data_IF_711774617573
#
_entry.id   IF_711774617573
#
_cell.length_a   1.000
_cell.length_b   1.000
_cell.length_c   1.000
_cell.angle_alpha   90.00
_cell.angle_beta   90.00
_cell.angle_gamma   90.00
#
_symmetry.space_group_name_H-M   'P 1'
#
loop_
_entity.id
_entity.type
_entity.pdbx_description
1 polymer ?
#
# COMPACT_ATOMS: atom_id res chain seq x y z
N UNK A 1 -3.03 47.21 -100.26
CA UNK A 1 -1.66 47.29 -99.84
C UNK A 1 -2.07 46.88 -98.63
N UNK A 2 -1.55 45.90 -98.30
CA UNK A 2 -0.41 45.22 -97.11
C UNK A 2 -0.52 45.76 -96.04
N UNK A 3 -1.08 44.42 -95.40
CA UNK A 3 -0.05 43.97 -93.71
C UNK A 3 0.25 44.42 -92.79
N UNK A 4 0.04 43.40 -91.31
CA UNK A 4 0.47 43.29 -90.33
C UNK A 4 0.30 44.29 -89.06
N UNK A 5 0.14 43.50 -87.58
CA UNK A 5 0.96 42.40 -87.05
C UNK A 5 0.08 42.49 -85.85
N UNK A 6 -0.87 41.77 -85.02
CA UNK A 6 -0.38 40.40 -85.03
C UNK A 6 0.04 40.33 -84.10
N UNK A 7 0.78 41.20 -83.23
CA UNK A 7 1.78 40.67 -81.97
C UNK A 7 1.00 41.02 -80.58
N UNK A 8 -0.46 42.44 -80.59
CA UNK A 8 -0.43 42.60 -78.90
C UNK A 8 -1.07 42.43 -78.34
N UNK A 9 -2.38 41.44 -79.19
CA UNK A 9 -3.31 40.62 -78.34
C UNK A 9 -2.72 39.34 -78.28
N UNK A 10 -2.22 38.36 -78.87
CA UNK A 10 -1.38 37.01 -78.60
C UNK A 10 -0.57 37.23 -76.67
N UNK A 11 0.06 38.36 -76.66
CA UNK A 11 0.63 38.47 -75.68
C UNK A 11 0.20 38.78 -73.93
N UNK A 12 -1.06 39.33 -74.69
CA UNK A 12 -1.83 39.89 -73.06
C UNK A 12 -2.96 38.11 -72.38
N UNK A 13 -2.96 37.49 -73.66
CA UNK A 13 -3.83 36.37 -73.07
C UNK A 13 -2.85 34.97 -72.31
N UNK A 14 -1.40 35.28 -73.27
CA UNK A 14 -0.73 34.49 -72.72
C UNK A 14 -0.38 34.50 -71.06
N UNK A 15 0.02 36.54 -71.15
CA UNK A 15 -0.06 36.52 -69.47
C UNK A 15 -0.98 36.37 -68.72
N UNK A 16 -2.17 36.71 -68.89
CA UNK A 16 -2.94 36.12 -68.24
C UNK A 16 -3.49 34.72 -67.43
N UNK A 17 -3.02 34.00 -68.86
CA UNK A 17 -2.82 32.24 -68.48
C UNK A 17 -1.92 31.71 -67.71
N UNK A 18 -0.90 32.11 -68.05
CA UNK A 18 0.50 32.40 -67.04
C UNK A 18 0.67 32.64 -65.44
N UNK A 19 0.10 33.59 -65.51
CA UNK A 19 -0.35 34.14 -63.74
C UNK A 19 -0.89 33.47 -63.15
N UNK A 20 -2.47 32.69 -64.09
CA UNK A 20 -3.64 31.98 -63.61
C UNK A 20 -3.10 30.40 -62.86
N UNK A 21 -2.34 30.32 -64.27
CA UNK A 21 -1.41 28.88 -63.46
C UNK A 21 -0.11 28.97 -62.39
N UNK A 22 0.82 30.12 -61.82
CA UNK A 22 1.15 30.11 -60.50
C UNK A 22 0.22 30.38 -60.01
N UNK A 23 -0.46 31.13 -59.87
CA UNK A 23 -1.57 31.03 -59.08
C UNK A 23 -2.61 29.86 -58.26
N UNK A 24 -2.37 28.77 -59.01
CA UNK A 24 -3.22 27.75 -59.24
C UNK A 24 -1.86 26.63 -58.33
N UNK A 25 -1.12 27.13 -58.88
CA UNK A 25 0.53 26.33 -58.55
C UNK A 25 1.00 26.73 -57.14
N UNK A 26 0.72 28.12 -56.74
CA UNK A 26 1.00 28.52 -55.35
C UNK A 26 0.01 28.16 -54.64
N UNK A 27 -1.38 27.78 -54.91
CA UNK A 27 -2.62 27.33 -54.11
C UNK A 27 -2.28 25.82 -53.42
N UNK A 28 -2.08 25.14 -55.06
CA UNK A 28 -1.44 23.26 -54.59
C UNK A 28 -0.52 23.71 -53.81
N UNK A 29 1.05 24.01 -54.04
CA UNK A 29 1.48 24.28 -53.22
C UNK A 29 1.70 24.39 -51.76
N UNK A 30 0.37 25.21 -51.33
CA UNK A 30 -0.26 25.45 -49.72
C UNK A 30 -0.90 24.48 -48.84
N UNK A 31 -1.67 23.96 -50.50
CA UNK A 31 -2.81 22.86 -49.95
C UNK A 31 -1.54 21.78 -49.41
N UNK A 32 -0.43 21.22 -50.23
CA UNK A 32 0.28 20.17 -50.03
C UNK A 32 1.14 20.47 -48.62
N UNK A 33 1.56 21.57 -48.41
CA UNK A 33 2.36 22.23 -47.15
C UNK A 33 1.35 22.37 -46.04
N UNK A 34 -0.09 22.32 -45.82
CA UNK A 34 -0.84 22.00 -45.46
C UNK A 34 -1.23 20.86 -45.18
N UNK A 35 -0.89 20.01 -45.99
CA UNK A 35 -1.38 18.66 -45.86
C UNK A 35 -0.25 17.60 -44.99
N UNK A 36 1.12 18.04 -45.59
CA UNK A 36 2.31 17.98 -45.17
C UNK A 36 2.77 18.07 -43.60
N UNK A 37 2.13 19.39 -43.42
CA UNK A 37 1.91 20.04 -41.56
C UNK A 37 0.80 19.35 -40.71
N UNK A 38 0.29 18.65 -41.20
CA UNK A 38 -1.46 18.02 -40.94
C UNK A 38 -1.18 16.70 -40.70
N UNK A 39 0.23 15.72 -41.96
CA UNK A 39 0.49 14.46 -41.36
C UNK A 39 1.98 14.70 -40.71
N UNK A 40 2.76 15.60 -40.54
CA UNK A 40 3.87 15.84 -39.46
C UNK A 40 2.77 16.08 -38.03
N UNK A 41 1.97 16.64 -37.97
CA UNK A 41 1.16 17.16 -36.65
C UNK A 41 0.09 15.51 -36.33
N UNK A 42 0.00 14.67 -37.19
CA UNK A 42 -0.88 13.65 -37.25
C UNK A 42 0.48 12.38 -36.89
N UNK A 43 1.51 12.07 -37.24
CA UNK A 43 2.48 11.51 -36.91
C UNK A 43 3.47 11.64 -35.42
N UNK A 44 3.39 13.10 -35.27
CA UNK A 44 3.71 13.31 -33.69
C UNK A 44 2.53 13.25 -32.92
N UNK A 45 1.17 13.49 -33.00
CA UNK A 45 0.31 12.77 -32.09
C UNK A 45 0.44 11.48 -32.49
N UNK A 46 0.16 10.48 -33.26
CA UNK A 46 0.64 9.15 -33.58
C UNK A 46 1.88 8.59 -32.37
N UNK A 47 2.95 9.35 -32.59
CA UNK A 47 4.29 8.68 -31.86
C UNK A 47 4.01 9.19 -30.21
N UNK A 48 3.49 10.42 -30.07
CA UNK A 48 3.13 10.56 -28.48
C UNK A 48 1.91 10.10 -27.88
N UNK A 49 1.23 9.59 -28.57
CA UNK A 49 -0.28 8.63 -27.93
C UNK A 49 0.35 7.15 -27.64
N UNK A 50 1.86 7.09 -28.14
CA UNK A 50 2.15 5.58 -27.99
C UNK A 50 3.04 5.59 -26.96
N UNK A 51 3.61 6.47 -26.11
CA UNK A 51 3.87 5.81 -24.50
C UNK A 51 2.34 5.90 -23.86
N UNK A 52 2.05 4.53 -24.33
CA UNK A 52 1.07 4.19 -23.23
C UNK A 52 1.99 3.36 -22.37
N UNK A 53 1.78 4.67 -21.07
CA UNK A 53 2.76 3.69 -19.69
C UNK A 53 2.59 2.59 -19.34
N UNK A 54 3.60 1.75 -19.83
CA UNK A 54 3.83 0.56 -19.73
C UNK A 54 3.57 -0.10 -18.37
N UNK A 55 2.48 -0.53 -18.32
CA UNK A 55 1.86 -0.78 -16.56
C UNK A 55 2.84 -1.56 -16.16
N UNK A 56 3.57 -1.43 -14.72
CA UNK A 56 4.80 -2.14 -13.94
C UNK A 56 4.48 -3.77 -14.65
N UNK A 57 5.71 -4.93 -14.79
CA UNK A 57 5.55 -5.99 -15.02
C UNK A 57 4.97 -6.73 -14.49
N UNK A 58 3.76 -7.39 -14.03
CA UNK A 58 3.28 -8.24 -12.81
C UNK A 58 4.20 -9.10 -12.26
N UNK A 59 5.20 -8.96 -10.81
CA UNK A 59 5.82 -10.29 -10.60
C UNK A 59 4.73 -11.71 -10.58
N UNK A 60 5.76 -12.48 -9.90
CA UNK A 60 4.88 -14.04 -9.83
C UNK A 60 3.75 -13.89 -8.88
N UNK A 61 3.95 -13.01 -7.74
CA UNK A 61 2.75 -13.07 -6.70
C UNK A 61 1.81 -12.48 -6.97
N UNK A 62 2.16 -11.24 -7.43
CA UNK A 62 0.92 -10.49 -7.83
C UNK A 62 0.14 -10.94 -9.02
N UNK A 63 0.52 -11.63 -9.84
CA UNK A 63 -0.19 -12.60 -10.85
C UNK A 63 -0.57 -13.80 -9.83
N UNK A 64 -0.58 -14.55 -8.95
CA UNK A 64 -0.72 -15.34 -8.22
C UNK A 64 -2.18 -14.94 -7.46
N UNK A 65 -1.55 -14.09 -6.61
CA UNK A 65 -3.07 -13.48 -5.93
C UNK A 65 -3.97 -12.68 -6.98
N UNK A 66 -4.14 -12.51 -8.16
CA UNK A 66 -4.95 -12.34 -9.15
C UNK A 66 -5.63 -13.25 -9.96
N UNK A 67 -4.96 -14.69 -10.06
CA UNK A 67 -5.61 -15.70 -10.59
C UNK A 67 -6.21 -16.50 -9.91
N UNK A 68 -7.33 -17.19 -10.21
CA UNK A 68 -8.39 -17.91 -9.21
C UNK A 68 -7.57 -19.47 -8.72
N UNK A 69 -8.16 -18.86 -7.71
CA UNK A 69 -7.56 -20.29 -6.62
C UNK A 69 -8.73 -21.08 -6.28
N UNK A 70 -8.50 -22.20 -7.05
CA UNK A 70 -9.94 -23.34 -6.40
C UNK A 70 -9.64 -23.97 -5.19
N UNK A 71 -8.56 -24.38 -4.52
CA UNK A 71 -8.25 -24.84 -3.83
C UNK A 71 -7.24 -23.54 -2.17
N UNK A 72 -8.33 -23.50 -1.60
CA UNK A 72 -7.68 -22.02 -1.02
C UNK A 72 -6.80 -22.49 0.30
N UNK A 73 -6.73 -23.51 0.50
CA UNK A 73 -5.43 -24.05 2.03
C UNK A 73 -4.07 -24.46 1.11
N UNK A 74 -4.14 -24.38 0.09
CA UNK A 74 -2.96 -25.03 -0.76
C UNK A 74 -2.39 -23.91 -1.20
N UNK A 75 -3.65 -23.16 -1.88
CA UNK A 75 -2.78 -21.47 -2.12
C UNK A 75 -2.34 -20.45 -1.57
N UNK A 76 -3.24 -20.33 0.08
CA UNK A 76 -2.36 -19.80 1.23
C UNK A 76 -1.03 -20.33 1.56
N UNK A 77 -1.15 -21.75 1.38
CA UNK A 77 0.17 -22.57 1.98
C UNK A 77 1.36 -22.04 0.54
N UNK A 78 0.72 -22.60 0.01
CA UNK A 78 1.94 -21.66 -1.30
C UNK A 78 2.43 -20.63 -1.06
N UNK A 79 1.38 -19.39 -0.69
CA UNK A 79 1.82 -17.86 -0.86
C UNK A 79 2.94 -17.10 0.66
N UNK A 80 2.30 -18.40 1.45
CA UNK A 80 2.87 -18.32 2.64
C UNK A 80 4.70 -19.16 2.77
N UNK A 81 4.64 -20.25 2.18
CA UNK A 81 6.23 -20.27 1.78
C UNK A 81 6.92 -19.44 1.00
N UNK A 82 6.16 -18.72 -0.13
CA UNK A 82 6.97 -17.99 -1.23
C UNK A 82 7.34 -16.46 -0.36
N UNK A 83 6.77 -16.43 0.70
CA UNK A 83 6.54 -14.98 1.52
C UNK A 83 8.20 -15.89 2.27
N UNK A 84 7.87 -16.59 3.04
CA UNK A 84 8.86 -16.92 3.80
C UNK A 84 9.86 -17.11 3.39
N UNK A 85 10.24 -17.87 1.82
CA UNK A 85 11.29 -17.75 1.52
C UNK A 85 12.34 -16.68 0.74
N UNK A 86 11.02 -15.99 -0.13
CA UNK A 86 11.66 -14.56 -0.67
C UNK A 86 11.47 -13.54 -0.47
N UNK A 87 10.33 -13.49 0.26
CA UNK A 87 10.58 -11.95 0.22
C UNK A 87 9.17 -10.86 -0.14
N UNK A 88 8.73 -10.23 0.23
CA UNK A 88 7.70 -9.41 -0.91
C UNK A 88 8.56 -8.59 -1.30
N UNK A 89 8.61 -7.81 -2.04
CA UNK A 89 9.47 -6.75 -3.19
C UNK A 89 9.61 -5.38 -1.94
N UNK A 90 10.26 -4.79 -2.62
CA UNK A 90 10.46 -3.07 -1.78
C UNK A 90 10.79 -2.23 -3.06
N UNK A 91 9.50 -1.59 -3.38
CA UNK A 91 8.79 -1.24 -3.07
C UNK A 91 7.33 -2.38 -3.27
N UNK A 92 6.48 -2.72 -2.33
CA UNK A 92 5.72 -3.56 -2.86
C UNK A 92 4.07 -3.00 -3.05
N UNK A 93 3.61 -2.53 -4.00
CA UNK A 93 2.14 -2.01 -4.64
C UNK A 93 0.95 -2.61 -4.31
N UNK A 94 1.22 -4.35 -3.88
CA UNK A 94 -0.08 -4.93 -3.27
C UNK A 94 0.19 -5.66 -1.85
N UNK A 95 1.24 -5.12 -1.17
CA UNK A 95 1.30 -5.43 0.44
C UNK A 95 0.19 -5.46 0.72
N UNK A 96 -0.79 -4.36 0.99
CA UNK A 96 -2.22 -4.74 1.70
C UNK A 96 -2.67 -5.56 1.78
N UNK A 97 -2.98 -5.86 0.00
CA UNK A 97 -3.92 -7.20 -0.36
C UNK A 97 -3.47 -8.29 -0.10
N UNK A 98 -2.21 -8.67 0.14
CA UNK A 98 -1.53 -10.00 0.88
C UNK A 98 -2.24 -10.02 1.83
N UNK A 99 -1.95 -8.76 2.79
CA UNK A 99 -1.99 -8.72 4.56
C UNK A 99 -3.28 -8.94 4.44
N UNK A 100 -4.22 -8.31 3.62
CA UNK A 100 -5.81 -8.85 4.02
C UNK A 100 -6.17 -10.06 3.42
N UNK A 101 -5.40 -11.09 2.59
CA UNK A 101 -5.62 -12.37 1.85
C UNK A 101 -5.00 -13.02 3.11
N UNK A 102 -3.92 -13.36 4.06
CA UNK A 102 -3.13 -13.66 4.67
C UNK A 102 -3.90 -13.91 6.40
N UNK A 103 -4.71 -12.11 6.56
CA UNK A 103 -5.52 -12.15 7.60
C UNK A 103 -7.05 -12.68 7.33
N UNK A 104 -7.16 -13.31 5.94
CA UNK A 104 -9.03 -13.45 5.89
C UNK A 104 -9.43 -12.32 6.27
N UNK A 105 -9.19 -11.53 5.63
CA UNK A 105 -10.31 -9.71 6.49
C UNK A 105 -10.61 -10.06 4.92
N UNK A 106 -12.36 -10.14 4.95
CA UNK A 106 -12.98 -9.36 3.84
C UNK A 106 -12.84 -8.43 3.25
N UNK A 107 -13.17 -7.63 2.18
CA UNK A 107 -13.57 -6.48 1.90
C UNK A 107 -14.10 -5.56 2.22
N UNK A 108 -14.33 -4.41 2.85
CA UNK A 108 -15.08 -3.79 3.13
C UNK A 108 -15.93 -3.05 1.96
N UNK A 109 -17.33 -2.83 2.03
CA UNK A 109 -18.13 -2.32 1.29
C UNK A 109 -18.26 -0.99 0.64
N UNK A 110 -17.49 -0.50 -0.31
CA UNK A 110 -17.40 1.00 -0.64
C UNK A 110 -18.53 1.78 -0.07
N UNK A 111 -20.06 1.25 -0.46
CA UNK A 111 -21.13 2.02 -0.04
C UNK A 111 -21.23 2.44 1.62
N UNK A 112 -20.81 1.52 2.21
CA UNK A 112 -21.01 1.59 3.94
C UNK A 112 -19.43 2.36 3.80
N UNK A 113 -18.98 2.42 3.64
CA UNK A 113 -17.54 3.10 4.24
C UNK A 113 -18.03 5.07 3.23
N UNK A 114 -18.41 4.71 2.29
CA UNK A 114 -18.76 6.20 1.79
C UNK A 114 -19.87 6.81 3.00
N UNK A 115 -20.84 6.11 3.62
CA UNK A 115 -21.50 6.34 4.06
C UNK A 115 -21.13 7.05 5.69
N UNK A 116 -20.48 5.92 5.91
CA UNK A 116 -19.47 6.66 7.71
C UNK A 116 -18.34 7.97 7.16
N UNK A 117 -17.49 8.48 6.38
CA UNK A 117 -17.27 9.06 5.50
C UNK A 117 -18.28 10.19 5.76
N UNK A 118 -19.41 9.99 5.14
CA UNK A 118 -20.67 11.19 4.75
C UNK A 118 -20.84 11.43 6.22
N UNK A 119 -21.26 10.88 7.58
CA UNK A 119 -21.46 10.51 8.60
C UNK A 119 -20.83 12.02 9.42
N UNK A 120 -19.18 11.40 9.23
CA UNK A 120 -17.81 12.48 9.92
C UNK A 120 -17.80 11.55 11.23
N UNK A 121 -16.75 12.35 12.15
CA UNK A 121 -16.17 11.84 13.61
C UNK A 121 -17.12 11.27 13.73
N UNK A 122 -16.79 10.44 15.04
CA UNK A 122 -18.00 9.74 16.22
C UNK A 122 -18.01 10.93 17.31
N UNK A 123 -18.97 11.53 17.72
CA UNK A 123 -19.22 12.54 18.75
C UNK A 123 -20.19 12.49 19.30
N UNK A 124 -20.70 13.86 20.28
CA UNK A 124 -21.82 13.39 20.87
C UNK A 124 -23.34 13.95 20.34
N UNK A 125 -23.14 14.77 19.37
CA UNK A 125 -23.92 14.71 18.24
C UNK A 125 -24.41 13.49 17.61
N UNK A 126 -23.80 12.73 17.18
CA UNK A 126 -24.05 11.19 16.84
C UNK A 126 -24.00 10.54 17.49
N UNK A 127 -24.09 10.45 19.04
CA UNK A 127 -23.94 9.28 19.74
C UNK A 127 -24.61 9.66 21.32
N UNK A 128 -24.99 11.10 21.32
CA UNK A 128 -25.53 11.34 22.52
C UNK A 128 -24.17 11.56 23.47
N UNK A 129 -24.70 12.83 24.36
CA UNK A 129 -23.39 12.94 25.29
C UNK A 129 -23.32 11.88 26.57
N UNK A 130 -24.21 10.80 26.81
CA UNK A 130 -23.96 9.98 27.72
C UNK A 130 -23.73 8.28 27.23
N UNK A 131 -22.94 9.07 26.15
CA UNK A 131 -22.23 7.51 25.76
C UNK A 131 -21.23 7.73 25.42
N UNK A 132 -20.33 6.22 25.92
CA UNK A 132 -19.13 6.51 26.01
C UNK A 132 -18.17 6.30 24.93
N UNK A 133 -18.73 6.63 23.74
CA UNK A 133 -18.07 6.89 22.52
C UNK A 133 -17.91 8.24 22.25
N UNK A 134 -18.61 8.85 22.92
CA UNK A 134 -18.53 10.37 22.40
C UNK A 134 -17.68 11.57 21.92
N UNK A 135 -16.69 11.24 22.65
CA UNK A 135 -15.38 11.96 22.38
C UNK A 135 -14.21 10.77 21.72
N UNK A 136 -14.39 9.94 21.46
CA UNK A 136 -13.74 8.88 20.20
C UNK A 136 -13.17 9.77 19.60
N UNK A 137 -13.55 10.78 18.51
CA UNK A 137 -12.93 11.54 17.12
C UNK A 137 -11.87 12.37 17.98
N UNK A 138 -12.13 12.66 19.26
CA UNK A 138 -11.53 14.09 19.45
C UNK A 138 -10.41 13.22 19.73
N UNK A 139 -10.54 11.96 20.89
CA UNK A 139 -9.27 11.49 21.47
C UNK A 139 -8.25 10.54 20.09
N UNK A 140 -9.03 10.50 19.50
CA UNK A 140 -8.12 9.97 17.96
C UNK A 140 -7.55 11.18 17.57
N UNK A 141 -7.97 12.61 17.15
CA UNK A 141 -6.92 13.39 17.18
C UNK A 141 -5.85 13.54 17.45
N UNK A 142 -5.58 13.70 19.49
CA UNK A 142 -4.89 14.00 20.12
C UNK A 142 -4.04 12.74 20.45
N UNK A 143 -4.41 11.61 20.15
CA UNK A 143 -3.53 10.80 19.91
C UNK A 143 -2.61 10.71 18.45
N UNK A 144 -3.26 10.71 17.37
CA UNK A 144 -2.27 11.01 16.14
C UNK A 144 -1.32 12.21 16.44
N UNK A 145 -1.80 13.43 16.79
CA UNK A 145 -1.14 14.34 17.42
C UNK A 145 0.00 13.97 17.61
N UNK A 146 -0.08 13.77 18.95
CA UNK A 146 1.01 13.14 19.99
C UNK A 146 2.06 12.03 19.39
N UNK A 147 1.37 11.29 18.53
CA UNK A 147 2.42 9.96 17.08
C UNK A 147 2.87 10.17 16.24
N UNK A 148 2.50 11.27 16.07
CA UNK A 148 3.23 11.42 14.36
C UNK A 148 3.39 13.00 14.06
N UNK A 149 3.28 13.95 15.29
CA UNK A 149 3.18 15.62 15.23
C UNK A 149 4.32 16.03 14.37
N UNK A 150 5.90 15.12 14.62
CA UNK A 150 6.96 15.70 13.93
C UNK A 150 7.85 14.52 12.75
N UNK A 151 6.86 13.85 12.59
CA UNK A 151 7.12 12.39 11.93
C UNK A 151 6.92 12.76 9.90
N UNK A 152 7.71 13.89 9.32
CA UNK A 152 7.49 14.26 7.61
C UNK A 152 7.40 13.15 6.82
N UNK A 153 8.67 12.22 7.39
CA UNK A 153 8.45 11.05 6.19
C UNK A 153 6.68 10.79 6.16
N UNK A 154 6.51 9.88 7.18
CA UNK A 154 4.91 9.69 7.54
C UNK A 154 3.82 10.62 6.47
N UNK A 155 3.95 12.07 6.66
CA UNK A 155 3.24 12.94 6.14
C UNK A 155 3.43 12.97 4.61
N UNK A 156 4.80 12.70 4.36
CA UNK A 156 5.06 12.98 2.79
C UNK A 156 3.81 11.90 2.26
N UNK A 157 3.37 10.67 2.59
CA UNK A 157 2.69 9.82 1.82
C UNK A 157 1.21 9.39 2.27
N UNK A 158 0.96 10.58 3.11
CA UNK A 158 -0.40 10.70 3.93
C UNK A 158 -1.16 11.96 4.23
N UNK A 159 -2.43 12.08 3.92
CA UNK A 159 -2.68 13.92 4.63
C UNK A 159 -3.13 13.27 6.22
N UNK A 160 -3.11 13.90 7.08
CA UNK A 160 -3.29 13.98 8.31
C UNK A 160 -4.98 13.91 8.34
N UNK A 161 -6.00 14.42 7.55
CA UNK A 161 -6.97 14.28 7.15
C UNK A 161 -7.44 12.79 6.51
N UNK A 162 -7.03 12.25 6.00
CA UNK A 162 -6.97 10.79 5.41
C UNK A 162 -6.67 9.70 6.42
N UNK A 163 -5.81 10.10 7.36
CA UNK A 163 -5.41 9.45 8.49
C UNK A 163 -6.39 9.02 9.54
N UNK A 164 -6.78 10.58 10.25
CA UNK A 164 -7.98 10.63 11.19
C UNK A 164 -9.23 9.77 10.60
N UNK A 165 -9.73 10.38 9.20
CA UNK A 165 -11.02 9.80 8.57
C UNK A 165 -10.67 8.22 8.82
N UNK A 166 -9.97 7.58 8.44
CA UNK A 166 -9.57 5.94 8.69
C UNK A 166 -9.94 5.37 10.07
N UNK A 167 -9.00 6.04 11.06
CA UNK A 167 -9.28 5.47 12.50
C UNK A 167 -11.19 5.99 12.72
N UNK A 168 -11.48 6.86 12.14
CA UNK A 168 -12.62 7.01 12.43
C UNK A 168 -14.09 6.23 12.23
N UNK A 169 -13.23 6.11 10.56
CA UNK A 169 -14.17 4.96 9.99
C UNK A 169 -14.00 3.78 10.76
N UNK A 170 -12.82 3.35 11.51
CA UNK A 170 -12.71 2.44 11.95
C UNK A 170 -13.25 2.17 13.17
N UNK A 171 -13.79 3.00 14.02
CA UNK A 171 -14.17 3.50 15.28
C UNK A 171 -16.18 3.47 14.70
N UNK A 172 -16.32 3.54 14.13
CA UNK A 172 -17.87 3.10 13.45
C UNK A 172 -18.02 2.21 13.32
N UNK A 173 -17.03 1.13 12.57
CA UNK A 173 -16.95 -0.43 12.33
C UNK A 173 -17.45 -0.84 13.85
N UNK A 174 -15.93 -0.53 14.52
CA UNK A 174 -16.56 -1.47 15.59
C UNK A 174 -17.56 -1.20 16.93
N UNK A 175 -17.85 0.10 16.85
CA UNK A 175 -19.26 0.66 17.68
C UNK A 175 -20.60 -0.31 16.63
N UNK A 176 -20.98 -0.65 15.48
CA UNK A 176 -21.60 -1.00 14.70
C UNK A 176 -21.91 -2.23 15.07
N UNK A 177 -20.80 -3.17 15.31
CA UNK A 177 -20.63 -4.29 15.20
C UNK A 177 -20.47 -4.62 16.85
N UNK A 178 -20.48 -3.72 17.81
CA UNK A 178 -20.66 -4.08 19.28
C UNK A 178 -22.25 -4.16 19.31
N UNK A 179 -22.69 -3.32 18.65
CA UNK A 179 -24.27 -3.32 19.09
C UNK A 179 -25.37 -4.26 18.34
N UNK A 180 -24.65 -5.14 17.15
CA UNK A 180 -24.72 -6.16 16.33
C UNK A 180 -24.36 -7.26 17.14
N UNK A 181 -23.94 -8.13 18.07
CA UNK A 181 -23.68 -9.28 18.77
C UNK A 181 -22.64 -9.12 18.94
N UNK A 182 -22.30 -9.74 19.99
CA UNK A 182 -20.76 -10.64 20.77
C UNK A 182 -19.66 -10.61 20.35
N UNK A 183 -18.98 -9.85 19.75
CA UNK A 183 -17.34 -10.81 19.31
C UNK A 183 -16.44 -9.78 20.58
N UNK A 184 -17.19 -10.88 21.98
CA UNK A 184 -15.77 -10.76 23.08
C UNK A 184 -14.78 -10.81 22.37
N UNK A 185 -13.16 -10.25 22.98
CA UNK A 185 -12.12 -10.88 22.34
C UNK A 185 -11.49 -10.22 21.68
N UNK A 186 -11.87 -9.14 21.32
CA UNK A 186 -10.61 -8.26 20.41
C UNK A 186 -9.94 -7.62 21.66
N UNK A 187 -9.27 -7.89 22.64
CA UNK A 187 -8.10 -7.62 23.17
C UNK A 187 -7.06 -6.14 22.55
N UNK A 188 -7.64 -5.18 22.86
CA UNK A 188 -7.00 -4.03 22.26
C UNK A 188 -5.37 -4.42 21.72
N UNK A 189 -5.50 -4.18 20.90
CA UNK A 189 -4.37 -3.88 19.31
C UNK A 189 -4.06 -2.40 19.36
N UNK A 190 -2.99 -2.27 20.11
CA UNK A 190 -2.88 -0.24 19.72
C UNK A 190 -2.30 -0.32 18.30
N UNK A 191 -2.84 -0.31 17.45
CA UNK A 191 -1.96 -0.36 15.69
C UNK A 191 -1.33 1.14 16.06
N UNK A 192 -0.18 0.81 16.00
CA UNK A 192 0.80 1.99 16.03
C UNK A 192 1.57 1.95 15.07
N UNK A 193 1.34 2.70 13.88
CA UNK A 193 1.97 2.60 12.28
C UNK A 193 3.18 3.33 12.30
N UNK A 194 4.15 2.63 13.07
CA UNK A 194 5.66 2.72 12.39
C UNK A 194 6.26 1.99 11.67
N UNK A 195 5.85 2.26 10.64
CA UNK A 195 6.51 1.32 9.02
C UNK A 195 7.54 1.91 9.09
N UNK A 196 8.71 1.61 9.88
CA UNK A 196 10.13 1.53 9.59
C UNK A 196 10.15 0.46 8.37
N UNK A 197 10.80 0.58 7.40
CA UNK A 197 11.19 -0.56 6.66
C UNK A 197 11.36 -1.94 7.03
N UNK A 198 12.04 -1.94 8.23
CA UNK A 198 12.82 -3.13 8.86
C UNK A 198 11.19 -3.76 9.58
N UNK A 199 10.20 -3.20 10.01
CA UNK A 199 8.84 -3.26 10.87
C UNK A 199 8.00 -4.15 10.06
N UNK A 200 7.69 -3.68 8.51
CA UNK A 200 7.47 -3.90 7.58
C UNK A 200 7.53 -5.92 7.19
N UNK A 201 9.10 -5.82 6.94
CA UNK A 201 9.67 -6.78 6.89
C UNK A 201 8.90 -8.52 7.85
N UNK A 202 9.21 -7.87 9.61
CA UNK A 202 8.43 -8.38 10.83
C UNK A 202 7.27 -8.93 10.28
N UNK A 203 5.85 -7.83 9.99
CA UNK A 203 4.92 -8.00 9.96
C UNK A 203 4.75 -8.88 8.42
N UNK A 204 5.04 -8.87 7.31
CA UNK A 204 5.31 -10.06 6.68
C UNK A 204 5.47 -11.39 6.97
N UNK A 205 6.28 -11.17 7.52
CA UNK A 205 6.99 -12.98 8.51
C UNK A 205 5.65 -13.20 9.18
N UNK A 206 5.15 -12.38 10.20
CA UNK A 206 4.27 -12.65 11.28
C UNK A 206 3.05 -13.12 10.86
N UNK A 207 2.37 -12.34 10.04
CA UNK A 207 1.08 -12.76 8.74
C UNK A 207 1.07 -14.38 7.94
N UNK A 208 2.34 -14.50 7.46
CA UNK A 208 3.45 -15.57 6.61
C UNK A 208 3.10 -16.72 7.48
N UNK A 209 3.76 -16.75 8.83
CA UNK A 209 4.51 -17.93 9.44
C UNK A 209 3.39 -18.15 10.76
N UNK A 210 2.60 -16.91 11.32
CA UNK A 210 1.73 -17.47 12.34
C UNK A 210 2.66 -16.07 13.64
N UNK A 211 1.20 -15.24 14.18
CA UNK A 211 1.38 -13.88 15.32
C UNK A 211 2.09 -14.41 16.39
N UNK A 212 2.11 -16.03 16.85
CA UNK A 212 2.72 -16.55 18.17
C UNK A 212 4.14 -16.04 18.11
N UNK A 213 4.25 -16.19 16.94
CA UNK A 213 6.34 -16.13 16.79
C UNK A 213 6.29 -14.57 17.18
N UNK A 214 5.52 -13.68 17.75
CA UNK A 214 6.24 -12.70 18.06
C UNK A 214 6.70 -12.56 19.59
N UNK A 215 6.59 -13.26 20.23
CA UNK A 215 7.25 -13.50 21.19
C UNK A 215 8.84 -14.22 21.18
N UNK A 216 8.85 -14.41 20.44
CA UNK A 216 10.50 -15.27 19.94
C UNK A 216 11.23 -14.41 18.98
N UNK A 217 10.88 -13.64 18.49
CA UNK A 217 11.61 -12.16 17.64
C UNK A 217 11.34 -11.07 18.85
N UNK A 218 10.56 -11.37 19.81
CA UNK A 218 11.53 -10.27 20.98
C UNK A 218 12.53 -10.80 21.51
N UNK A 219 12.30 -12.23 21.95
CA UNK A 219 13.66 -13.09 22.57
C UNK A 219 14.48 -12.77 21.91
N UNK A 220 14.69 -12.90 20.74
CA UNK A 220 15.81 -12.85 19.43
C UNK A 220 16.49 -11.37 19.24
N UNK A 221 15.65 -10.54 19.26
CA UNK A 221 15.77 -8.77 19.61
C UNK A 221 16.65 -8.62 20.89
N UNK A 222 16.28 -9.35 21.95
CA UNK A 222 16.94 -9.15 23.05
C UNK A 222 18.13 -10.15 23.17
N UNK A 223 18.48 -10.93 22.44
CA UNK A 223 19.62 -11.96 22.25
C UNK A 223 20.33 -11.16 21.71
N UNK A 224 20.26 -10.51 20.97
CA UNK A 224 21.01 -9.38 19.74
C UNK A 224 21.74 -8.61 20.35
N UNK A 225 21.39 -8.18 21.50
CA UNK A 225 22.03 -7.02 22.46
C UNK A 225 22.40 -7.48 23.51
N UNK A 226 22.22 -9.07 23.88
CA UNK A 226 22.96 -9.63 25.54
C UNK A 226 24.54 -8.88 25.63
N UNK A 227 24.97 -9.13 24.93
CA UNK A 227 26.19 -8.66 25.31
C UNK A 227 26.74 -7.09 25.92
N UNK A 228 25.92 -6.25 24.94
CA UNK A 228 25.63 -4.86 25.62
C UNK A 228 24.70 -4.85 26.91
N UNK A 229 24.22 -5.49 26.89
CA UNK A 229 22.94 -5.38 28.04
C UNK A 229 23.73 -6.09 29.80
N UNK A 230 24.38 -6.84 29.32
CA UNK A 230 24.78 -7.71 30.34
C UNK A 230 26.84 -6.89 30.63
N UNK A 231 26.82 -6.02 29.81
CA UNK A 231 28.23 -5.36 30.17
C UNK A 231 27.90 -3.54 30.56
N UNK A 232 26.68 -3.14 30.26
CA UNK A 232 26.74 -1.84 30.76
C UNK A 232 25.93 -1.34 31.55
N UNK A 233 26.49 -0.81 31.98
CA UNK A 233 26.17 -0.09 33.76
C UNK A 233 24.69 0.69 34.22
N UNK A 234 24.37 0.76 32.69
CA UNK A 234 22.97 1.28 32.94
C UNK A 234 21.89 0.68 31.54
N UNK A 235 21.72 -0.58 32.16
CA UNK A 235 20.82 -1.58 31.00
C UNK A 235 19.41 -0.97 30.23
N UNK A 236 18.80 -0.12 31.39
CA UNK A 236 17.37 0.59 31.02
C UNK A 236 17.28 1.25 29.82
N UNK A 237 19.22 2.05 29.49
CA UNK A 237 18.91 3.22 28.17
C UNK A 237 19.14 2.05 27.24
N UNK A 238 19.57 1.26 27.18
CA UNK A 238 19.81 0.31 25.73
C UNK A 238 18.70 0.05 25.70
N UNK A 239 17.47 -0.47 26.59
CA UNK A 239 16.37 -1.18 26.60
C UNK A 239 14.82 -0.24 26.10
N UNK A 240 15.35 1.37 26.69
CA UNK A 240 14.64 3.01 25.74
C UNK A 240 14.44 3.04 24.55
N UNK A 241 16.24 2.55 24.09
CA UNK A 241 15.97 3.05 22.49
C UNK A 241 17.43 1.46 21.99
N UNK A 242 16.54 0.70 21.39
CA UNK A 242 17.39 -0.58 20.96
C UNK A 242 17.56 0.34 20.03
N UNK A 243 19.08 -0.99 19.97
CA UNK A 243 19.81 -0.47 18.03
C UNK A 243 18.89 -0.55 17.02
N UNK A 244 18.81 -0.46 15.41
CA UNK A 244 18.55 -0.05 14.55
C UNK A 244 18.44 -1.63 14.35
N UNK A 245 16.85 -2.25 13.93
CA UNK A 245 16.32 -3.40 14.02
C UNK A 245 16.69 -3.77 12.12
N UNK A 246 17.09 -4.94 12.54
CA UNK A 246 17.84 -5.77 11.22
C UNK A 246 16.53 -7.07 11.22
N UNK A 247 16.11 -7.22 10.95
CA UNK A 247 14.39 -7.80 10.41
C UNK A 247 15.20 -9.60 10.48
N UNK A 248 16.21 -9.45 9.23
CA UNK A 248 16.49 -11.03 8.46
C UNK A 248 17.62 -12.01 9.80
N UNK A 249 18.18 -10.97 10.68
CA UNK A 249 18.78 -11.29 11.45
C UNK A 249 17.73 -11.90 12.74
N UNK A 250 17.36 -11.43 13.22
CA UNK A 250 15.78 -10.95 14.49
C UNK A 250 15.04 -12.50 13.65
N UNK A 251 14.62 -12.54 12.45
CA UNK A 251 14.13 -13.85 11.52
C UNK A 251 14.58 -15.40 11.72
N UNK A 252 15.99 -15.15 11.61
CA UNK A 252 17.03 -16.13 11.54
C UNK A 252 17.38 -16.84 12.72
N UNK A 253 17.52 -16.01 13.60
CA UNK A 253 18.07 -16.28 15.12
C UNK A 253 16.41 -16.96 15.64
N UNK A 254 15.15 -16.21 15.31
CA UNK A 254 13.84 -16.48 15.94
C UNK A 254 13.96 -17.93 15.35
N UNK A 255 13.76 -18.60 14.03
CA UNK A 255 13.32 -19.57 13.08
C UNK A 255 14.74 -20.76 13.99
N UNK A 256 15.65 -20.12 14.69
CA UNK A 256 16.47 -21.03 15.25
C UNK A 256 16.84 -21.06 16.68
N UNK A 257 15.53 -20.88 17.36
CA UNK A 257 15.35 -20.72 18.61
C UNK A 257 14.39 -21.49 18.72
N UNK A 258 13.69 -21.47 17.84
CA UNK A 258 12.06 -22.10 17.48
C UNK A 258 12.58 -23.66 17.39
N UNK A 259 13.37 -24.23 16.92
CA UNK A 259 13.65 -25.59 16.67
C UNK A 259 14.28 -26.18 17.71
N UNK A 260 14.62 -25.21 18.55
CA UNK A 260 15.56 -25.50 20.30
C UNK A 260 13.99 -25.84 21.27
N UNK A 261 13.14 -25.46 21.12
CA UNK A 261 12.17 -25.17 21.87
C UNK A 261 11.15 -26.49 21.92
N UNK A 262 10.97 -27.30 23.37
CA UNK A 262 10.41 -28.11 23.76
C UNK A 262 8.76 -28.11 22.79
N UNK A 263 8.38 -29.32 22.33
CA UNK A 263 6.77 -29.44 21.66
C UNK A 263 6.05 -29.06 22.69
N UNK A 264 5.93 -29.31 23.82
CA UNK A 264 5.09 -28.75 24.76
C UNK A 264 5.32 -27.16 24.73
N UNK A 265 6.24 -26.68 25.05
CA UNK A 265 6.29 -25.39 25.22
C UNK A 265 5.51 -24.94 23.39
N UNK A 266 6.37 -24.94 22.99
CA UNK A 266 5.80 -24.70 21.38
C UNK A 266 4.32 -24.42 21.18
N UNK A 267 4.00 -25.67 21.54
CA UNK A 267 2.18 -25.39 21.69
C UNK A 267 1.65 -24.78 22.90
N UNK A 268 2.16 -24.36 23.79
CA UNK A 268 1.69 -23.38 24.18
C UNK A 268 1.96 -21.73 24.11
N UNK A 269 2.91 -21.79 23.25
CA UNK A 269 3.53 -20.68 22.54
C UNK A 269 2.51 -20.44 21.22
N UNK A 270 1.84 -21.43 20.71
CA UNK A 270 1.11 -21.59 19.64
C UNK A 270 -0.33 -20.90 20.22
N UNK A 271 -0.67 -21.37 21.35
CA UNK A 271 -2.13 -21.22 21.87
C UNK A 271 -2.20 -19.97 22.36
N UNK A 272 -1.10 -19.16 23.18
CA UNK A 272 -1.43 -18.19 23.99
C UNK A 272 -2.23 -17.06 23.30
N UNK A 273 -2.29 -16.69 22.05
CA UNK A 273 -2.48 -16.14 21.27
C UNK A 273 -4.18 -16.31 20.95
N UNK A 274 -5.00 -17.13 21.52
CA UNK A 274 -6.35 -17.00 21.25
C UNK A 274 -6.83 -18.47 22.95
N UNK A 275 -5.58 -18.82 23.41
CA UNK A 275 -6.41 -19.61 24.72
C UNK A 275 -5.91 -19.13 26.02
N UNK A 276 -7.19 -18.25 26.60
CA UNK A 276 -6.76 -17.89 27.99
C UNK A 276 -6.42 -18.51 28.58
N UNK A 277 -6.37 -20.05 28.67
CA UNK A 277 -6.16 -20.74 29.89
C UNK A 277 -4.74 -20.78 29.77
N UNK A 278 -3.99 -20.66 28.63
CA UNK A 278 -2.49 -20.47 28.54
C UNK A 278 -1.54 -20.26 29.89
N UNK A 279 -2.29 -18.91 30.33
CA UNK A 279 -1.25 -18.51 31.52
C UNK A 279 -1.55 -19.45 32.47
N UNK A 280 -2.61 -19.97 33.10
CA UNK A 280 -2.65 -20.93 33.82
C UNK A 280 -1.67 -22.21 33.61
N UNK A 281 -1.47 -22.89 32.32
CA UNK A 281 -0.58 -24.12 31.83
C UNK A 281 0.87 -23.52 32.18
N UNK A 282 0.89 -22.34 31.78
CA UNK A 282 2.80 -21.94 31.96
C UNK A 282 2.92 -21.83 33.16
N UNK A 283 1.98 -21.05 34.56
CA UNK A 283 2.74 -21.16 35.67
C UNK A 283 2.72 -22.17 36.63
N UNK A 284 2.09 -23.47 35.59
CA UNK A 284 2.48 -25.04 36.18
C UNK A 284 3.58 -25.86 35.72
N UNK A 285 4.09 -25.04 34.39
CA UNK A 285 4.80 -25.58 33.69
C UNK A 285 6.10 -26.13 34.37
N UNK A 286 6.70 -27.31 34.23
CA UNK A 286 8.33 -27.37 34.74
C UNK A 286 9.24 -27.48 33.87
N UNK A 287 10.50 -26.76 34.40
CA UNK A 287 11.60 -26.84 33.35
C UNK A 287 12.60 -28.33 33.62
#
# INVERSE_FOLDING_TARGET
MIRSTSYHKLNRKASLSVEKKQSIQKLRNRQNSLALDKELAENNNKQATHTKSKGRKKDVLEKFIESPQPLLESSLSQLRHSILCEGLPDPCPYRAYIWCILLRASPIESEWYSGVVARGGVNVESMGADSKFAHVSEKIGNDVFRTFQNNKKFWSKTSEDEFIRVLNAFAWCVIENNEIGELSNVNNSRLSPYVQDEVVKLWDFLFSYGVHMNIILVVAQLLLIRSELLTSKNPMSLLRQFPELDAGKIIKLSLSITKSIPGDLYDLIVRHTFDEKVGVQIENYKV
#
